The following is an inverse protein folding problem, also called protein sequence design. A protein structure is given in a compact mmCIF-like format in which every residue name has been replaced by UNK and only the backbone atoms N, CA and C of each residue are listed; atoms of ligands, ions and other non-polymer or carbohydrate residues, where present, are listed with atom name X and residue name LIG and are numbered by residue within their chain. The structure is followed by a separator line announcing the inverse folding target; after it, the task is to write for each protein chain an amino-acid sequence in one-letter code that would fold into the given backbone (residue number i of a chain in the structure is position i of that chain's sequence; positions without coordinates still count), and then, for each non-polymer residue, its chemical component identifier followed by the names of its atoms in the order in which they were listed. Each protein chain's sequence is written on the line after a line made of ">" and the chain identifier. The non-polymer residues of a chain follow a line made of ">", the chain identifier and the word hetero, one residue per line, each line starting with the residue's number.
data_IF_516905587027
#
_entry.id   IF_516905587027
#
_cell.length_a   1.000
_cell.length_b   1.000
_cell.length_c   1.000
_cell.angle_alpha   90.00
_cell.angle_beta   90.00
_cell.angle_gamma   90.00
#
_symmetry.space_group_name_H-M   'P 1'
#
loop_
_entity.id
_entity.type
_entity.pdbx_description
1 polymer ?
#
# COMPACT_ATOMS: atom_id res chain seq x y z
N UNK A 1 -7.87 -5.84 17.58
CA UNK A 1 -7.94 -6.61 16.47
C UNK A 1 -6.18 -7.14 15.51
N UNK A 2 -6.52 -5.36 14.89
CA UNK A 2 -5.13 -5.09 13.69
C UNK A 2 -3.91 -5.06 15.36
N UNK A 3 -3.00 -5.79 14.42
CA UNK A 3 -1.62 -5.29 15.31
C UNK A 3 -0.39 -5.45 14.05
N UNK A 4 0.09 -4.22 14.26
CA UNK A 4 1.14 -4.10 13.19
C UNK A 4 2.46 -3.91 13.73
N UNK A 5 3.06 -4.74 12.69
CA UNK A 5 4.58 -5.14 13.35
C UNK A 5 5.32 -4.13 12.80
N UNK A 6 5.53 -3.95 11.34
CA UNK A 6 6.17 -3.01 10.54
C UNK A 6 5.47 -2.71 9.36
N UNK A 7 5.71 -1.40 8.75
CA UNK A 7 5.36 -0.87 7.62
C UNK A 7 6.49 -0.37 6.84
N UNK A 8 6.57 -0.70 5.84
CA UNK A 8 7.77 -0.84 4.50
C UNK A 8 6.68 0.26 3.37
N UNK A 9 7.84 1.24 2.91
CA UNK A 9 7.12 2.21 1.86
C UNK A 9 8.50 2.00 0.96
N UNK A 10 8.01 1.96 -0.26
CA UNK A 10 9.08 2.34 -1.21
C UNK A 10 8.88 3.50 -1.80
N UNK A 11 9.38 3.86 -2.82
CA UNK A 11 9.45 5.11 -3.81
C UNK A 11 10.72 4.95 -4.84
N UNK A 12 9.91 5.22 -6.30
CA UNK A 12 11.05 5.29 -7.33
C UNK A 12 10.51 6.23 -8.16
N UNK A 13 11.88 7.11 -8.50
CA UNK A 13 11.43 7.95 -9.34
C UNK A 13 12.42 7.84 -10.68
N UNK A 14 11.40 6.56 -11.92
CA UNK A 14 12.00 6.56 -13.31
C UNK A 14 12.10 7.75 -14.28
N UNK A 15 13.13 7.98 -14.41
CA UNK A 15 13.50 8.92 -15.31
C UNK A 15 13.82 8.38 -16.96
N UNK A 16 13.77 7.14 -16.89
CA UNK A 16 13.90 6.31 -18.72
C UNK A 16 13.91 4.81 -18.22
N UNK A 17 13.31 4.55 -19.19
CA UNK A 17 13.73 2.97 -19.50
C UNK A 17 14.42 2.86 -20.68
N UNK A 18 15.48 3.07 -20.86
CA UNK A 18 16.29 2.80 -22.57
C UNK A 18 15.56 3.78 -23.60
N UNK A 19 14.73 4.15 -23.62
CA UNK A 19 14.57 5.75 -24.10
C UNK A 19 15.28 7.18 -23.75
N UNK A 20 14.72 7.98 -24.72
CA UNK A 20 15.10 9.57 -24.15
C UNK A 20 14.08 9.87 -23.16
N UNK A 21 14.98 10.15 -22.13
CA UNK A 21 14.66 10.82 -20.50
C UNK A 21 13.40 11.97 -20.60
N UNK A 22 12.26 11.83 -20.00
CA UNK A 22 11.11 12.22 -19.48
C UNK A 22 11.73 13.97 -18.94
N UNK A 23 10.70 14.92 -18.87
CA UNK A 23 11.13 16.64 -18.64
C UNK A 23 10.58 16.43 -17.18
N UNK A 24 9.18 15.11 -16.82
CA UNK A 24 9.05 14.79 -15.59
C UNK A 24 8.92 13.48 -15.64
N UNK A 25 9.61 12.94 -14.70
CA UNK A 25 9.98 11.56 -14.35
C UNK A 25 8.64 11.19 -13.63
N UNK A 26 8.55 9.78 -14.00
CA UNK A 26 7.38 8.80 -13.66
C UNK A 26 7.73 8.48 -12.53
N UNK A 27 6.88 8.27 -11.02
CA UNK A 27 7.00 8.39 -9.85
C UNK A 27 6.16 7.10 -9.37
N UNK A 28 6.67 6.46 -8.89
CA UNK A 28 5.72 4.99 -8.63
C UNK A 28 6.08 4.96 -7.10
N UNK A 29 5.09 3.98 -6.35
CA UNK A 29 5.10 3.86 -4.92
C UNK A 29 4.77 2.35 -4.32
N UNK A 30 4.45 2.06 -3.54
CA UNK A 30 4.42 0.41 -2.79
C UNK A 30 4.44 0.93 -1.32
N UNK A 31 3.10 0.83 -0.81
CA UNK A 31 3.14 0.60 0.96
C UNK A 31 2.86 -0.78 1.26
N UNK A 32 3.47 -1.43 2.78
CA UNK A 32 2.52 -2.52 2.93
C UNK A 32 2.74 -2.52 4.38
N UNK A 33 1.51 -2.77 5.28
CA UNK A 33 2.06 -3.03 6.28
C UNK A 33 1.70 -4.48 6.93
N UNK A 34 2.95 -4.99 7.39
CA UNK A 34 2.88 -6.64 8.21
C UNK A 34 2.13 -6.71 9.40
N UNK A 35 1.05 -7.27 9.27
CA UNK A 35 0.29 -7.90 10.58
C UNK A 35 -0.17 -8.76 11.26
N UNK A 36 -0.20 -9.00 12.17
CA UNK A 36 -0.58 -10.38 12.95
C UNK A 36 -2.23 -11.14 12.02
N UNK A 37 -2.03 -12.06 11.86
CA UNK A 37 -3.14 -12.77 11.52
C UNK A 37 -3.52 -13.30 12.61
N UNK A 38 -4.98 -12.79 12.84
CA UNK A 38 -5.54 -13.86 14.41
C UNK A 38 -6.29 -15.37 14.09
N UNK A 39 -6.69 -15.60 12.58
CA UNK A 39 -7.15 -16.44 12.37
C UNK A 39 -5.61 -17.75 11.40
N UNK A 40 -4.62 -17.60 11.91
CA UNK A 40 -3.51 -18.57 11.43
C UNK A 40 -3.57 -19.53 12.50
N UNK A 41 -3.12 -20.95 12.01
CA UNK A 41 -3.91 -22.09 12.49
C UNK A 41 -4.87 -22.74 12.97
N UNK A 42 -6.08 -22.52 12.49
CA UNK A 42 -7.51 -22.61 12.39
C UNK A 42 -8.43 -22.82 11.33
N UNK A 43 -9.37 -23.63 10.96
CA UNK A 43 -10.57 -23.11 10.56
C UNK A 43 -11.34 -21.95 11.24
N UNK A 44 -12.00 -20.95 10.69
CA UNK A 44 -12.41 -19.46 10.88
C UNK A 44 -13.77 -19.46 9.81
N UNK A 45 -15.36 -19.68 10.24
CA UNK A 45 -16.42 -19.13 9.74
C UNK A 45 -16.75 -17.97 9.15
N UNK A 46 -16.05 -17.16 10.12
CA UNK A 46 -16.64 -15.62 9.76
C UNK A 46 -15.17 -14.88 9.82
N UNK A 47 -14.66 -14.50 8.62
CA UNK A 47 -13.40 -13.28 8.99
C UNK A 47 -14.15 -11.88 8.44
N UNK A 48 -15.42 -10.98 8.57
CA UNK A 48 -15.84 -10.53 8.35
C UNK A 48 -15.55 -8.83 8.70
N UNK A 49 -15.46 -9.60 10.27
CA UNK A 49 -14.94 -8.57 11.34
C UNK A 49 -13.29 -8.08 11.26
N UNK A 50 -12.26 -8.79 10.83
CA UNK A 50 -11.01 -8.31 10.47
C UNK A 50 -11.37 -7.35 9.00
N UNK A 51 -11.86 -7.78 8.46
CA UNK A 51 -11.64 -7.06 6.59
C UNK A 51 -12.54 -5.29 7.33
N UNK A 52 -13.50 -5.89 8.25
CA UNK A 52 -13.78 -4.51 8.35
C UNK A 52 -12.78 -3.14 9.19
N UNK A 53 -12.21 -4.60 10.16
CA UNK A 53 -11.18 -3.36 10.50
C UNK A 53 -10.36 -3.12 10.32
N UNK A 54 -9.88 -3.64 8.97
CA UNK A 54 -8.56 -3.31 8.21
C UNK A 54 -8.83 -1.72 7.09
N UNK A 55 -10.67 -1.38 7.17
CA UNK A 55 -10.81 -0.06 6.07
C UNK A 55 -9.99 0.62 6.84
N UNK A 56 -9.79 1.38 7.98
CA UNK A 56 -8.82 2.56 8.05
C UNK A 56 -7.61 2.79 7.99
N UNK A 57 -6.89 1.14 7.56
CA UNK A 57 -5.34 0.75 8.20
C UNK A 57 -4.97 1.39 6.47
N UNK A 58 -6.20 0.85 5.87
CA UNK A 58 -5.79 0.74 4.11
C UNK A 58 -6.29 3.01 3.60
N UNK A 59 -6.45 2.86 4.31
CA UNK A 59 -7.15 4.48 4.24
C UNK A 59 -5.69 5.30 4.34
N UNK A 60 -4.96 5.04 5.56
CA UNK A 60 -3.96 5.65 6.35
C UNK A 60 -2.62 5.24 5.56
N UNK A 61 -2.46 3.80 5.04
CA UNK A 61 -1.45 3.71 4.10
C UNK A 61 -1.47 4.15 2.73
N UNK A 62 -3.01 4.32 2.20
CA UNK A 62 -2.58 5.27 1.03
C UNK A 62 -2.24 6.58 1.39
N UNK A 63 -2.93 7.46 2.16
CA UNK A 63 -2.58 8.27 2.68
C UNK A 63 -1.08 8.52 2.75
N UNK A 64 -0.50 7.94 3.47
CA UNK A 64 1.07 7.88 4.05
C UNK A 64 1.73 7.26 2.39
N UNK A 65 1.22 6.76 1.34
CA UNK A 65 2.05 6.66 0.41
C UNK A 65 1.93 7.62 -0.78
N UNK A 66 0.88 8.63 -0.62
CA UNK A 66 0.45 9.66 -1.62
C UNK A 66 1.78 10.68 -0.91
N UNK A 67 1.43 11.05 0.81
CA UNK A 67 2.31 11.78 1.21
C UNK A 67 4.27 11.52 0.74
N UNK A 68 4.57 10.47 0.61
CA UNK A 68 5.57 9.97 0.76
C UNK A 68 6.24 10.13 -1.34
N UNK A 69 5.44 9.91 -1.77
CA UNK A 69 5.80 10.27 -3.15
C UNK A 69 5.60 11.82 -3.70
N UNK A 70 5.41 12.61 -2.58
CA UNK A 70 4.96 14.05 -3.04
C UNK A 70 3.77 14.15 -3.72
N UNK A 71 2.94 13.49 -4.09
CA UNK A 71 1.96 13.33 -5.63
C UNK A 71 0.79 13.37 -4.20
N UNK A 72 -0.38 14.51 -4.74
CA UNK A 72 -1.65 14.47 -4.81
C UNK A 72 -2.88 13.81 -5.33
N UNK A 73 -3.47 13.52 -4.45
CA UNK A 73 -4.60 11.91 -4.71
C UNK A 73 -4.97 12.46 -5.99
N UNK A 74 -4.91 13.70 -6.26
CA UNK A 74 -6.11 14.21 -7.49
C UNK A 74 -5.15 13.65 -9.01
N UNK A 75 -3.76 13.49 -8.42
CA UNK A 75 -2.81 13.13 -9.58
C UNK A 75 -2.35 11.87 -9.90
N UNK A 76 -2.55 10.64 -8.74
CA UNK A 76 -2.83 9.87 -8.84
C UNK A 76 -3.81 9.01 -10.55
N UNK A 77 -2.81 8.13 -11.40
CA UNK A 77 -3.39 7.96 -12.45
C UNK A 77 -3.73 5.90 -12.76
N UNK A 78 -2.91 5.82 -11.81
CA UNK A 78 -2.97 4.15 -11.26
C UNK A 78 -2.77 3.31 -10.25
N UNK A 79 -3.37 2.39 -9.36
CA UNK A 79 -3.08 1.73 -7.94
C UNK A 79 -4.05 0.39 -8.43
N UNK A 80 -3.22 -0.42 -7.25
CA UNK A 80 -3.31 -1.58 -7.07
C UNK A 80 -3.49 -2.40 -5.55
N UNK A 81 -3.97 -2.96 -4.98
CA UNK A 81 -3.80 -3.67 -3.95
C UNK A 81 -3.78 -4.95 -4.11
N UNK A 82 -3.22 -5.50 -3.30
CA UNK A 82 -2.39 -6.98 -3.02
C UNK A 82 -2.18 -7.54 -1.40
N UNK A 83 -2.51 -8.73 -0.98
CA UNK A 83 -1.99 -9.42 0.02
C UNK A 83 -1.36 -10.33 0.26
N UNK A 84 -0.40 -10.80 0.95
CA UNK A 84 0.65 -12.04 1.06
C UNK A 84 0.16 -12.74 2.12
N UNK A 85 -0.27 -14.08 2.59
CA UNK A 85 -0.41 -14.48 3.74
C UNK A 85 0.37 -15.60 4.00
#
# INVERSE_FOLDING_TARGET
>A
MIEQRRVFTHVEEIHHEFGPTATVPLVRGAIAAVLRNPYAGGYHADILPMMEALNPLGVALAKTLCDAMGVPPERIQSYGKGAIV
#
